data_IF_355364684569
#
_entry.id   IF_355364684569
#
_cell.length_a   1.000
_cell.length_b   1.000
_cell.length_c   1.000
_cell.angle_alpha   90.00
_cell.angle_beta   90.00
_cell.angle_gamma   90.00
#
_symmetry.space_group_name_H-M   'P 1'
#
loop_
_entity.id
_entity.type
_entity.pdbx_description
1 polymer ?
#
# COMPACT_ATOMS: atom_id res chain seq x y z
N UNK A 1 6.78 5.21 65.73
CA UNK A 1 7.84 6.19 65.99
C UNK A 1 7.87 6.61 64.65
N UNK A 2 6.52 7.72 64.69
CA UNK A 2 6.24 8.08 63.24
C UNK A 2 7.30 9.45 62.75
N UNK A 3 8.01 9.29 61.61
CA UNK A 3 9.34 9.90 61.23
C UNK A 3 8.34 11.08 60.04
N UNK A 4 7.80 12.74 60.74
CA UNK A 4 7.38 13.71 60.14
C UNK A 4 8.18 13.87 59.07
N UNK A 5 8.50 13.54 58.00
CA UNK A 5 9.44 14.50 56.65
C UNK A 5 8.56 15.40 56.42
N UNK A 6 8.39 16.50 56.99
CA UNK A 6 7.34 17.38 56.50
C UNK A 6 8.17 18.49 54.74
N UNK A 7 7.89 17.55 54.10
CA UNK A 7 8.69 18.56 52.73
C UNK A 7 7.19 19.96 52.79
N UNK A 8 8.84 20.27 53.34
CA UNK A 8 8.55 22.34 53.68
C UNK A 8 8.36 22.69 52.39
N UNK A 9 6.68 23.41 52.47
CA UNK A 9 6.46 24.39 51.37
C UNK A 9 7.64 25.11 50.62
N UNK A 10 8.07 25.51 50.22
CA UNK A 10 9.13 26.31 49.33
C UNK A 10 8.94 27.37 49.60
N UNK A 11 9.53 28.33 50.39
CA UNK A 11 8.71 29.84 50.03
C UNK A 11 8.74 30.27 48.40
N UNK A 12 7.53 31.28 48.12
CA UNK A 12 7.54 31.24 47.01
C UNK A 12 9.04 32.62 46.43
N UNK A 13 9.78 32.32 45.77
CA UNK A 13 10.82 32.89 45.75
C UNK A 13 10.17 34.27 45.31
N UNK A 14 10.35 35.07 45.31
CA UNK A 14 9.84 36.71 45.00
C UNK A 14 11.15 37.29 44.40
N UNK A 15 11.12 37.32 43.16
CA UNK A 15 12.06 38.08 42.47
C UNK A 15 11.98 39.67 42.88
N UNK A 16 13.03 40.02 43.79
CA UNK A 16 13.13 41.54 44.61
C UNK A 16 13.78 42.25 43.06
N UNK A 17 13.69 41.82 42.11
CA UNK A 17 14.30 42.99 40.48
C UNK A 17 13.49 43.83 40.40
N UNK A 18 13.08 44.49 41.16
CA UNK A 18 12.81 46.35 41.27
C UNK A 18 14.39 46.97 40.99
N UNK A 19 15.04 46.68 41.02
CA UNK A 19 16.50 47.28 41.20
C UNK A 19 16.78 47.86 39.59
N UNK A 20 16.44 49.49 39.58
CA UNK A 20 16.38 49.57 38.10
C UNK A 20 18.41 49.81 37.41
N UNK A 21 18.76 48.77 37.20
CA UNK A 21 19.29 48.81 35.73
C UNK A 21 18.87 49.14 35.21
N UNK A 22 20.05 50.15 34.36
CA UNK A 22 19.84 51.04 32.93
C UNK A 22 20.03 49.72 31.92
N UNK A 23 18.93 49.22 31.80
CA UNK A 23 19.04 48.30 30.66
C UNK A 23 18.43 49.29 29.44
N UNK A 24 19.83 49.20 28.32
CA UNK A 24 19.30 50.05 27.11
C UNK A 24 18.59 49.22 26.17
N UNK A 25 17.40 49.93 25.16
CA UNK A 25 16.08 49.64 24.95
C UNK A 25 16.73 48.69 24.06
N UNK A 26 18.10 48.48 23.18
CA UNK A 26 18.44 47.52 22.18
C UNK A 26 18.81 46.30 23.06
N UNK A 27 19.30 46.38 24.48
CA UNK A 27 19.15 45.09 24.70
C UNK A 27 18.22 44.38 25.45
N UNK A 28 17.09 44.91 25.69
CA UNK A 28 15.56 44.55 25.58
C UNK A 28 15.45 43.58 24.29
N UNK A 29 15.36 44.51 23.30
CA UNK A 29 15.32 44.26 21.69
C UNK A 29 15.80 42.93 21.85
N UNK A 30 17.17 43.22 21.85
CA UNK A 30 17.75 41.55 21.54
C UNK A 30 17.46 40.44 22.37
N UNK A 31 17.31 40.44 23.43
CA UNK A 31 16.49 39.45 24.84
C UNK A 31 15.54 39.14 24.20
N UNK A 32 14.59 39.90 23.99
CA UNK A 32 12.97 39.48 22.83
C UNK A 32 13.03 39.02 22.05
N UNK A 33 14.14 39.09 20.86
CA UNK A 33 14.43 38.50 19.56
C UNK A 33 14.90 37.11 19.79
N UNK A 34 15.93 37.18 20.74
CA UNK A 34 16.42 35.57 21.18
C UNK A 34 15.03 34.75 21.92
N UNK A 35 14.74 35.23 22.83
CA UNK A 35 13.12 34.25 23.19
C UNK A 35 12.35 34.27 22.26
N UNK A 36 12.12 34.62 21.01
CA UNK A 36 11.14 34.88 20.38
C UNK A 36 12.00 33.79 19.47
N UNK A 37 13.13 33.57 19.19
CA UNK A 37 13.72 32.48 17.91
C UNK A 37 13.89 31.42 18.77
N UNK A 38 14.43 30.91 19.89
CA UNK A 38 14.46 30.02 20.64
C UNK A 38 13.13 29.14 20.97
N UNK A 39 12.05 30.24 21.12
CA UNK A 39 10.84 30.00 20.98
C UNK A 39 10.10 29.10 19.36
N UNK A 40 10.54 29.47 18.46
CA UNK A 40 10.26 29.27 17.09
C UNK A 40 11.03 28.13 16.92
N UNK A 41 12.32 27.86 17.46
CA UNK A 41 13.34 26.49 17.06
C UNK A 41 12.72 25.66 18.26
N UNK A 42 12.15 25.65 19.06
CA UNK A 42 11.69 24.71 20.64
C UNK A 42 10.49 24.47 19.61
N UNK A 43 9.04 24.97 19.06
CA UNK A 43 8.58 25.00 18.51
C UNK A 43 8.26 23.88 16.92
N UNK A 44 9.52 24.28 16.21
CA UNK A 44 10.29 23.44 14.97
C UNK A 44 10.41 21.95 15.73
N UNK A 45 11.20 21.92 16.71
CA UNK A 45 11.81 20.67 17.27
C UNK A 45 10.54 19.88 17.48
N UNK A 46 9.55 20.52 18.60
CA UNK A 46 8.46 19.31 18.85
C UNK A 46 7.36 19.06 17.47
N UNK A 47 7.69 19.76 16.61
CA UNK A 47 6.88 19.65 15.37
C UNK A 47 7.52 18.51 14.36
N UNK A 48 8.63 18.11 14.42
CA UNK A 48 9.25 17.66 14.10
C UNK A 48 9.39 15.95 14.48
N UNK A 49 9.64 15.87 16.09
CA UNK A 49 9.17 14.98 16.95
C UNK A 49 7.72 14.42 16.53
N UNK A 50 7.16 15.21 16.92
CA UNK A 50 5.31 14.59 16.57
C UNK A 50 4.97 13.77 15.14
N UNK A 51 5.78 14.99 13.98
CA UNK A 51 5.32 13.72 12.97
C UNK A 51 6.30 12.69 12.59
N UNK A 52 7.62 12.87 13.05
CA UNK A 52 8.02 11.13 13.26
C UNK A 52 6.88 10.48 13.95
N UNK A 53 6.98 10.95 15.30
CA UNK A 53 6.58 10.02 16.31
C UNK A 53 5.18 9.05 15.35
N UNK A 54 4.17 10.12 15.04
CA UNK A 54 2.83 10.02 14.21
C UNK A 54 3.60 8.60 12.87
N UNK A 55 4.34 9.46 12.23
CA UNK A 55 4.97 8.25 11.12
C UNK A 55 5.29 6.68 11.56
N UNK A 56 5.83 6.42 12.36
CA UNK A 56 6.19 5.63 13.17
C UNK A 56 5.14 4.43 13.71
N UNK A 57 4.30 4.90 14.24
CA UNK A 57 3.22 4.64 15.34
C UNK A 57 2.10 4.24 13.72
N UNK A 58 1.97 4.68 12.78
CA UNK A 58 1.33 4.25 11.89
C UNK A 58 1.74 3.36 10.81
N UNK A 59 3.68 3.42 10.65
CA UNK A 59 4.29 2.59 10.31
C UNK A 59 4.40 0.59 11.01
N UNK A 60 3.99 0.75 12.42
CA UNK A 60 4.47 -0.29 13.04
C UNK A 60 2.91 -1.10 13.73
N UNK A 61 1.66 -0.19 13.49
CA UNK A 61 0.41 -0.39 13.71
C UNK A 61 -0.27 -0.93 12.38
N UNK A 62 0.11 -0.74 11.11
CA UNK A 62 0.18 -1.39 10.05
C UNK A 62 0.94 -2.59 9.45
N UNK A 63 2.20 -2.86 10.75
CA UNK A 63 2.69 -4.24 10.32
C UNK A 63 2.47 -5.25 10.88
N UNK A 64 1.67 -4.87 12.65
CA UNK A 64 0.93 -5.39 13.08
C UNK A 64 -0.42 -6.11 12.52
N UNK A 65 -1.00 -5.06 11.76
CA UNK A 65 -2.18 -5.25 11.12
C UNK A 65 -1.75 -6.11 9.96
N UNK A 66 -0.88 -5.83 9.27
CA UNK A 66 -0.49 -6.80 7.91
C UNK A 66 -0.16 -8.51 9.07
N UNK A 67 0.41 -8.55 9.71
CA UNK A 67 0.48 -10.15 10.18
C UNK A 67 -0.15 -10.41 10.76
N UNK A 68 -1.47 -10.02 11.39
CA UNK A 68 -2.89 -10.32 11.76
C UNK A 68 -3.61 -10.98 10.74
N UNK A 69 -3.92 -10.46 9.48
CA UNK A 69 -4.72 -10.14 8.68
C UNK A 69 -4.11 -11.12 7.60
N UNK A 70 -2.58 -11.43 8.03
CA UNK A 70 -1.88 -12.63 7.12
C UNK A 70 -2.17 -14.12 7.58
N UNK A 71 -2.47 -13.94 9.01
CA UNK A 71 -2.80 -15.44 10.05
C UNK A 71 -4.24 -15.73 9.60
N UNK A 72 -4.93 -14.47 9.46
CA UNK A 72 -6.45 -14.76 9.06
C UNK A 72 -6.73 -15.68 7.76
N UNK A 73 -5.69 -14.93 6.88
CA UNK A 73 -5.89 -15.20 5.28
C UNK A 73 -5.89 -16.79 5.35
N UNK A 74 -4.56 -17.22 6.27
CA UNK A 74 -3.88 -18.51 6.02
C UNK A 74 -5.15 -19.42 6.65
N UNK A 75 -5.70 -18.75 8.13
CA UNK A 75 -6.80 -19.85 8.37
C UNK A 75 -7.61 -19.93 7.17
N UNK A 76 -8.17 -18.92 6.99
CA UNK A 76 -8.98 -18.64 6.56
C UNK A 76 -9.23 -19.41 4.96
N UNK A 77 -7.61 -19.71 4.39
CA UNK A 77 -7.61 -20.56 3.24
C UNK A 77 -7.91 -22.08 3.36
N UNK A 78 -7.62 -22.57 4.40
CA UNK A 78 -8.20 -24.23 4.70
C UNK A 78 -9.72 -24.24 4.58
N UNK A 79 -10.84 -23.58 4.34
CA UNK A 79 -12.05 -23.41 4.53
C UNK A 79 -12.68 -22.99 3.59
N UNK A 80 -13.90 -23.45 2.54
CA UNK A 80 -14.50 -22.53 1.77
C UNK A 80 -14.88 -21.66 2.09
N UNK A 81 -13.95 -20.21 2.72
CA UNK A 81 -13.86 -18.86 2.65
C UNK A 81 -14.66 -17.50 1.73
N UNK A 82 -14.78 -16.94 2.31
CA UNK A 82 -15.51 -15.76 1.38
C UNK A 82 -14.11 -14.94 0.40
N UNK A 83 -14.45 -15.42 -0.65
CA UNK A 83 -13.65 -14.67 -1.58
C UNK A 83 -13.23 -13.24 -1.62
N UNK A 84 -14.52 -12.45 -1.32
CA UNK A 84 -14.27 -11.38 -1.33
C UNK A 84 -13.08 -10.72 -0.27
N UNK A 85 -13.37 -11.16 1.16
CA UNK A 85 -12.18 -10.76 2.22
C UNK A 85 -10.97 -11.79 1.79
N UNK A 86 -10.60 -12.43 1.31
CA UNK A 86 -9.15 -13.41 0.79
C UNK A 86 -8.77 -12.10 -0.19
N UNK A 87 -9.61 -11.55 -1.22
CA UNK A 87 -8.73 -10.41 -1.93
C UNK A 87 -8.86 -9.01 -1.39
N UNK A 88 -9.43 -8.64 -0.49
CA UNK A 88 -9.49 -7.76 0.29
C UNK A 88 -7.98 -7.84 1.23
N UNK A 89 -7.81 -9.00 1.96
CA UNK A 89 -6.95 -9.41 2.69
C UNK A 89 -5.33 -9.50 2.42
N UNK A 90 -5.36 -10.24 1.40
CA UNK A 90 -3.80 -10.58 0.35
C UNK A 90 -3.05 -9.20 -0.01
N UNK A 91 -4.12 -8.22 -0.83
CA UNK A 91 -3.96 -6.76 -1.62
C UNK A 91 -3.50 -5.88 -0.27
N UNK A 92 -3.79 -6.36 0.93
CA UNK A 92 -3.18 -5.12 1.73
C UNK A 92 -2.05 -5.80 2.45
N UNK A 93 -1.60 -7.29 2.63
CA UNK A 93 -0.67 -7.21 3.40
C UNK A 93 0.68 -8.15 2.78
N UNK A 94 0.36 -7.77 1.38
CA UNK A 94 0.93 -9.07 0.50
C UNK A 94 2.59 -8.01 0.04
N UNK A 95 3.67 -8.94 0.62
CA UNK A 95 4.64 -8.58 0.40
C UNK A 95 5.71 -9.58 -0.98
N UNK A 96 5.37 -9.14 -1.74
CA UNK A 96 6.32 -10.51 -2.82
C UNK A 96 7.38 -10.80 -2.13
N UNK A 97 8.20 -10.98 -1.33
CA UNK A 97 9.41 -11.96 -0.81
C UNK A 97 8.70 -12.85 -0.14
N UNK A 98 7.44 -12.69 0.74
CA UNK A 98 6.46 -13.80 1.23
C UNK A 98 5.60 -14.47 1.06
N UNK A 99 4.57 -13.43 0.23
CA UNK A 99 3.46 -14.07 -0.35
C UNK A 99 3.26 -14.21 -1.81
N UNK A 100 4.09 -14.96 -2.48
CA UNK A 100 4.36 -15.60 -4.24
C UNK A 100 3.28 -16.49 -3.80
N UNK A 101 3.51 -17.38 -3.22
CA UNK A 101 2.90 -18.80 -3.09
C UNK A 101 1.18 -18.65 -2.44
N UNK A 102 1.03 -17.57 -1.80
CA UNK A 102 -0.71 -17.02 -1.44
C UNK A 102 -1.10 -16.36 -2.55
N UNK A 103 -0.68 -15.93 -3.46
CA UNK A 103 -0.62 -14.93 -4.76
C UNK A 103 -0.91 -16.10 -5.77
N UNK A 104 -0.07 -17.16 -5.85
CA UNK A 104 -0.34 -18.07 -6.78
C UNK A 104 -2.32 -18.89 -6.49
N UNK A 105 -2.14 -19.10 -5.33
CA UNK A 105 -3.15 -19.98 -4.88
C UNK A 105 -4.85 -19.18 -5.25
N UNK A 106 -4.62 -17.90 -4.38
CA UNK A 106 -5.68 -16.77 -4.43
C UNK A 106 -6.02 -16.51 -5.91
N UNK A 107 -5.07 -16.87 -7.18
CA UNK A 107 -4.90 -16.56 -8.27
C UNK A 107 -5.84 -17.70 -8.81
N UNK A 108 -5.56 -19.19 -8.40
CA UNK A 108 -6.43 -20.22 -9.22
C UNK A 108 -7.56 -20.43 -8.53
N UNK A 109 -7.85 -20.04 -7.50
CA UNK A 109 -9.21 -19.97 -6.95
C UNK A 109 -10.08 -18.76 -7.31
N UNK A 110 -9.64 -18.06 -7.57
CA UNK A 110 -10.42 -16.75 -8.32
C UNK A 110 -10.78 -17.19 -9.72
N UNK A 111 -9.82 -17.88 -10.66
CA UNK A 111 -9.89 -18.78 -11.59
C UNK A 111 -10.84 -19.62 -11.44
N UNK A 112 -11.26 -20.66 -10.27
CA UNK A 112 -12.03 -21.68 -10.57
C UNK A 112 -13.57 -20.95 -10.07
N UNK A 113 -13.61 -20.18 -9.56
CA UNK A 113 -14.87 -19.21 -9.28
C UNK A 113 -14.98 -18.00 -10.45
N UNK A 114 -14.71 -18.04 -11.47
CA UNK A 114 -14.76 -17.34 -12.44
C UNK A 114 -16.31 -16.40 -12.85
N UNK A 115 -17.16 -17.34 -12.60
CA UNK A 115 -18.45 -16.64 -13.31
C UNK A 115 -19.09 -16.38 -11.93
N UNK A 116 -18.68 -16.33 -10.44
CA UNK A 116 -19.04 -15.88 -9.54
C UNK A 116 -18.38 -14.05 -9.31
N UNK A 117 -17.33 -14.56 -9.60
CA UNK A 117 -16.39 -13.04 -10.05
C UNK A 117 -16.73 -11.97 -11.06
N UNK A 118 -17.36 -12.83 -12.23
CA UNK A 118 -17.86 -12.22 -13.37
C UNK A 118 -19.72 -11.62 -13.24
N UNK A 119 -20.17 -12.32 -12.07
CA UNK A 119 -21.58 -11.72 -11.77
C UNK A 119 -21.35 -10.76 -10.78
N UNK A 120 -20.04 -10.31 -10.35
CA UNK A 120 -19.87 -9.03 -9.19
C UNK A 120 -19.72 -7.67 -9.96
N UNK A 121 -19.22 -7.65 -11.29
CA UNK A 121 -18.81 -6.64 -12.38
C UNK A 121 -19.20 -5.39 -12.09
N UNK A 122 -20.81 -5.05 -11.15
CA UNK A 122 -21.29 -3.93 -11.21
C UNK A 122 -20.60 -3.25 -9.79
N UNK A 123 -20.33 -4.16 -8.97
CA UNK A 123 -19.98 -3.84 -7.87
C UNK A 123 -18.54 -2.68 -8.02
N UNK A 124 -18.20 -2.06 -7.50
CA UNK A 124 -16.99 -1.26 -7.58
C UNK A 124 -16.28 -1.41 -6.45
N UNK A 125 -16.47 -2.46 -5.71
CA UNK A 125 -15.54 -2.90 -4.52
C UNK A 125 -15.21 -4.20 -5.13
N UNK A 126 -16.15 -4.80 -5.86
CA UNK A 126 -15.25 -6.47 -6.76
C UNK A 126 -14.46 -5.95 -8.09
N UNK A 127 -14.74 -4.50 -8.58
CA UNK A 127 -14.08 -4.22 -9.68
C UNK A 127 -12.18 -3.54 -9.10
N UNK A 128 -12.65 -3.07 -7.61
CA UNK A 128 -11.04 -2.71 -7.13
C UNK A 128 -10.37 -3.97 -6.80
N UNK A 129 -10.99 -4.81 -6.23
CA UNK A 129 -10.14 -6.04 -5.55
C UNK A 129 -10.08 -7.02 -6.71
N UNK A 130 -10.21 -7.15 -8.26
CA UNK A 130 -9.91 -7.84 -9.04
C UNK A 130 -8.63 -6.69 -9.70
N UNK A 131 -8.76 -5.38 -9.73
CA UNK A 131 -7.77 -4.82 -10.23
C UNK A 131 -6.84 -4.53 -9.67
N UNK A 132 -6.92 -4.70 -8.37
CA UNK A 132 -5.54 -4.93 -7.19
C UNK A 132 -5.15 -6.23 -7.35
N UNK A 133 -5.37 -7.77 -7.39
CA UNK A 133 -5.50 -8.52 -7.95
C UNK A 133 -4.24 -8.77 -9.38
N UNK A 134 -5.30 -8.15 -10.24
CA UNK A 134 -4.57 -8.53 -11.90
C UNK A 134 -2.78 -7.64 -11.20
N UNK A 135 -2.89 -6.08 -10.62
CA UNK A 135 -1.87 -5.27 -10.53
C UNK A 135 -0.57 -6.44 -9.94
N UNK A 136 -1.00 -7.36 -8.65
CA UNK A 136 -0.35 -8.21 -8.20
C UNK A 136 0.61 -9.16 -9.19
N UNK A 137 -0.25 -9.62 -9.76
CA UNK A 137 0.00 -10.79 -10.62
C UNK A 137 0.85 -10.14 -11.63
N UNK A 138 0.77 -8.76 -12.53
CA UNK A 138 1.59 -8.06 -13.17
C UNK A 138 2.98 -7.93 -13.04
N UNK A 139 3.03 -6.92 -11.75
CA UNK A 139 4.09 -6.88 -10.58
C UNK A 139 5.16 -8.59 -10.77
N UNK A 140 4.52 -9.39 -10.39
CA UNK A 140 5.14 -10.66 -9.84
C UNK A 140 5.71 -11.74 -11.39
N UNK A 141 5.30 -10.80 -12.78
CA UNK A 141 5.62 -11.67 -13.66
C UNK A 141 7.09 -11.28 -13.89
N UNK A 142 7.62 -10.11 -13.25
CA UNK A 142 9.36 -9.76 -13.60
C UNK A 142 10.29 -10.10 -12.25
N UNK A 143 9.20 -11.20 -11.39
CA UNK A 143 9.61 -11.79 -10.26
C UNK A 143 10.86 -13.02 -10.45
N UNK A 144 11.82 -13.26 -10.80
CA UNK A 144 12.53 -15.14 -11.11
C UNK A 144 11.85 -15.84 -9.84
N UNK A 145 11.69 -17.11 -10.64
CA UNK A 145 11.39 -18.30 -9.77
C UNK A 145 9.20 -18.02 -9.67
N UNK A 146 8.61 -16.71 -9.69
CA UNK A 146 7.66 -17.08 -9.80
C UNK A 146 6.35 -17.78 -10.62
N UNK A 147 6.00 -18.62 -10.14
CA UNK A 147 5.11 -19.37 -11.51
C UNK A 147 4.45 -18.58 -12.06
N UNK A 148 5.00 -18.02 -13.60
CA UNK A 148 3.82 -17.05 -14.44
C UNK A 148 2.75 -17.81 -14.64
N UNK A 149 2.37 -19.26 -15.12
CA UNK A 149 1.46 -19.21 -15.77
C UNK A 149 -0.02 -18.71 -15.35
N UNK A 150 -0.31 -19.39 -13.49
CA UNK A 150 -1.42 -18.29 -12.88
C UNK A 150 -1.96 -16.84 -13.45
N UNK A 151 -0.49 -16.18 -13.22
CA UNK A 151 -0.87 -14.64 -13.11
C UNK A 151 -1.13 -14.55 -14.87
N UNK A 152 -0.56 -14.64 -15.98
CA UNK A 152 -0.96 -14.86 -17.20
C UNK A 152 -2.29 -15.11 -17.43
N UNK A 153 -2.53 -16.36 -16.78
CA UNK A 153 -4.01 -16.97 -16.54
C UNK A 153 -4.85 -16.17 -16.46
N UNK A 154 -4.87 -15.36 -15.40
CA UNK A 154 -5.83 -14.67 -14.33
C UNK A 154 -5.97 -13.19 -15.18
N UNK A 155 -4.89 -12.36 -15.72
CA UNK A 155 -4.65 -11.26 -16.87
C UNK A 155 -5.34 -11.86 -18.24
N UNK A 156 -5.35 -12.81 -18.38
CA UNK A 156 -6.07 -13.36 -20.04
C UNK A 156 -7.69 -13.46 -19.46
N UNK A 157 -8.31 -13.61 -18.19
CA UNK A 157 -9.30 -14.94 -17.89
C UNK A 157 -10.28 -13.10 -17.98
N UNK A 158 -9.69 -12.18 -17.32
CA UNK A 158 -10.42 -11.23 -16.29
C UNK A 158 -10.17 -9.99 -17.26
N UNK A 159 -9.30 -10.10 -17.82
CA UNK A 159 -8.95 -8.97 -18.97
C UNK A 159 -9.42 -9.20 -20.28
N UNK A 160 -10.33 -9.94 -20.34
CA UNK A 160 -11.25 -10.29 -21.64
C UNK A 160 -12.43 -9.78 -21.43
N UNK A 161 -13.32 -9.18 -22.28
CA UNK A 161 -14.77 -9.22 -22.54
C UNK A 161 -15.34 -10.38 -21.91
N UNK A 162 -15.22 -11.40 -22.66
CA UNK A 162 -16.03 -12.60 -22.60
C UNK A 162 -16.48 -13.38 -21.67
N UNK A 163 -15.69 -13.28 -20.33
CA UNK A 163 -15.78 -13.62 -19.21
C UNK A 163 -16.55 -12.96 -18.35
N UNK A 164 -16.91 -11.87 -18.58
CA UNK A 164 -17.93 -10.86 -18.28
C UNK A 164 -19.56 -10.74 -18.87
N UNK A 165 -19.35 -10.94 -20.01
CA UNK A 165 -20.66 -10.95 -21.12
C UNK A 165 -21.36 -12.37 -21.03
N UNK A 166 -21.02 -12.99 -19.95
CA UNK A 166 -22.15 -14.52 -20.39
C UNK A 166 -22.70 -15.27 -21.49
N UNK A 167 -21.54 -15.01 -22.77
CA UNK A 167 -22.11 -15.37 -24.22
C UNK A 167 -23.26 -14.55 -24.51
N UNK A 168 -23.53 -13.35 -24.03
CA UNK A 168 -24.78 -12.80 -24.59
C UNK A 168 -24.37 -10.72 -23.97
N UNK A 169 -23.54 -10.58 -24.50
CA UNK A 169 -23.78 -8.88 -24.33
C UNK A 169 -24.86 -8.30 -25.04
N UNK A 170 -26.05 -8.22 -23.84
CA UNK A 170 -26.88 -7.42 -24.03
C UNK A 170 -26.53 -5.90 -23.86
N UNK A 171 -27.27 -4.61 -24.37
CA UNK A 171 -27.13 -3.56 -24.48
C UNK A 171 -26.62 -2.50 -23.31
N UNK A 172 -27.08 -2.89 -22.24
CA UNK A 172 -26.90 -2.35 -21.18
C UNK A 172 -25.69 -2.38 -20.17
N UNK A 173 -25.14 -4.02 -20.24
CA UNK A 173 -23.68 -4.03 -19.97
C UNK A 173 -22.99 -3.98 -20.58
N UNK A 174 -22.76 -3.91 -21.71
CA UNK A 174 -21.54 -3.11 -22.87
C UNK A 174 -21.21 -1.39 -22.45
N UNK A 175 -22.57 -0.72 -21.64
CA UNK A 175 -22.06 0.31 -21.44
C UNK A 175 -21.09 0.64 -20.11
N UNK A 176 -21.06 -0.49 -19.07
CA UNK A 176 -20.52 0.16 -17.69
C UNK A 176 -19.27 -1.37 -17.82
N UNK A 177 -19.29 -2.07 -19.31
CA UNK A 177 -17.91 -2.94 -18.96
C UNK A 177 -16.82 -2.49 -20.11
N UNK A 178 -17.34 -1.76 -20.88
CA UNK A 178 -16.02 -1.15 -21.81
C UNK A 178 -15.51 -0.36 -21.00
N UNK A 179 -16.26 0.67 -20.20
CA UNK A 179 -15.13 1.90 -19.78
C UNK A 179 -14.26 1.72 -18.27
N UNK A 180 -15.05 0.50 -17.70
CA UNK A 180 -14.30 -0.05 -16.52
C UNK A 180 -13.07 -0.90 -16.87
N UNK A 181 -12.93 -1.80 -18.61
CA UNK A 181 -11.72 -2.86 -18.74
C UNK A 181 -10.90 -1.63 -19.25
N UNK A 182 -11.28 -0.59 -20.20
CA UNK A 182 -10.27 0.57 -20.46
C UNK A 182 -9.78 0.97 -19.10
N UNK A 183 -10.32 1.25 -18.03
CA UNK A 183 -9.35 2.07 -17.07
C UNK A 183 -8.92 0.82 -16.41
N UNK A 184 -9.36 -0.89 -16.17
CA UNK A 184 -8.27 -1.97 -16.12
C UNK A 184 -6.93 -2.04 -16.82
N UNK A 185 -7.15 -1.86 -17.92
CA UNK A 185 -5.97 -1.78 -18.89
C UNK A 185 -5.21 -0.61 -18.62
N UNK A 186 -5.37 0.61 -18.34
CA UNK A 186 -5.19 1.74 -18.56
C UNK A 186 -4.35 1.50 -17.29
N UNK A 187 -4.43 1.23 -15.70
CA UNK A 187 -4.54 1.47 -14.86
C UNK A 187 -3.00 0.26 -14.96
N UNK A 188 -2.67 -1.32 -15.27
CA UNK A 188 -1.68 -2.17 -15.68
C UNK A 188 -1.13 -2.12 -16.53
N UNK A 189 -1.06 -0.79 -17.76
CA UNK A 189 -0.21 -0.22 -18.36
C UNK A 189 0.60 0.82 -17.64
N UNK A 190 0.02 1.87 -17.13
CA UNK A 190 0.46 2.54 -16.85
C UNK A 190 1.00 2.79 -15.46
N UNK A 191 0.38 1.97 -14.50
CA UNK A 191 1.21 1.43 -13.01
C UNK A 191 1.40 0.55 -12.69
N UNK A 192 1.29 -0.31 -13.30
CA UNK A 192 1.40 -1.51 -13.31
C UNK A 192 3.17 -1.97 -14.78
N UNK A 193 3.43 -1.37 -15.56
CA UNK A 193 4.20 -1.57 -16.44
C UNK A 193 4.21 -2.56 -17.03
N UNK A 194 2.84 -2.96 -17.47
CA UNK A 194 2.35 -4.69 -18.18
C UNK A 194 3.40 -4.49 -19.29
N UNK A 195 3.05 -3.99 -20.32
CA UNK A 195 4.21 -3.95 -20.98
C UNK A 195 5.62 -4.37 -21.00
N UNK A 196 6.22 -3.43 -20.12
CA UNK A 196 7.60 -3.87 -20.04
C UNK A 196 7.87 -5.39 -19.39
N UNK A 197 7.08 -5.25 -18.21
CA UNK A 197 7.00 -6.54 -17.35
C UNK A 197 7.15 -7.81 -18.90
N UNK A 198 6.17 -7.67 -19.41
CA UNK A 198 5.87 -8.74 -20.50
C UNK A 198 6.71 -9.20 -21.48
N UNK A 199 7.45 -7.88 -22.05
CA UNK A 199 8.64 -8.02 -22.91
C UNK A 199 9.77 -8.61 -22.17
N UNK A 200 10.30 -8.42 -20.70
CA UNK A 200 11.42 -9.16 -19.76
C UNK A 200 10.99 -10.73 -20.09
N UNK A 201 9.69 -10.79 -19.84
CA UNK A 201 9.35 -12.05 -19.55
C UNK A 201 9.73 -12.89 -20.90
N UNK A 202 9.27 -12.44 -22.13
CA UNK A 202 9.43 -12.92 -23.11
C UNK A 202 10.98 -13.22 -23.86
N UNK A 203 11.89 -11.98 -23.42
CA UNK A 203 12.83 -12.07 -23.86
C UNK A 203 13.43 -13.34 -23.21
N UNK A 204 13.81 -13.85 -21.56
CA UNK A 204 14.21 -14.84 -20.72
C UNK A 204 13.55 -15.98 -22.12
N UNK A 205 12.43 -15.97 -22.33
CA UNK A 205 11.84 -17.56 -22.97
C UNK A 205 12.30 -17.52 -24.55
N UNK A 206 12.14 -16.88 -25.14
CA UNK A 206 12.50 -16.65 -26.92
C UNK A 206 14.02 -16.24 -26.81
N UNK A 207 14.55 -17.65 -27.67
CA UNK A 207 15.54 -17.61 -27.49
C UNK A 207 15.88 -16.52 -28.64
N UNK A 208 17.39 -15.90 -28.52
CA UNK A 208 17.70 -14.65 -29.87
C UNK A 208 17.44 -15.48 -31.03
N UNK A 209 16.89 -15.48 -31.97
CA UNK A 209 17.54 -15.69 -33.04
C UNK A 209 18.51 -15.55 -33.62
N UNK A 210 19.19 -16.69 -33.85
CA UNK A 210 21.01 -16.67 -33.98
C UNK A 210 20.97 -15.51 -35.13
N UNK A 211 22.52 -15.35 -35.37
CA UNK A 211 22.84 -14.78 -36.35
C UNK A 211 22.26 -14.88 -37.43
N UNK A 212 21.22 -13.50 -38.46
CA UNK A 212 21.39 -14.17 -39.81
C UNK A 212 21.89 -14.53 -40.56
N UNK A 213 22.35 -15.85 -41.20
CA UNK A 213 23.30 -16.51 -42.10
C UNK A 213 23.14 -15.09 -43.14
N UNK A 214 24.03 -14.31 -43.54
CA UNK A 214 24.29 -13.44 -44.26
C UNK A 214 24.68 -14.48 -46.04
N UNK A 215 23.64 -14.85 -46.27
CA UNK A 215 23.61 -15.45 -47.98
C UNK A 215 25.01 -15.17 -48.79
N UNK A 216 26.23 -16.17 -48.68
CA UNK A 216 26.82 -16.13 -49.66
C UNK A 216 26.02 -16.34 -51.01
#
# INVERSE_FOLDING_TARGET
>A
MYSFEGDFRQKPEQALGGASRKVYRDDLLKKSALRRQTREEYRRQQLAALRINACVRGFLSRLHQARELRREFDAASRVPGDLGTLLRSLTFFYNADLDGQRLVWLSQLVLSRKEHVASQVEDPVWRLRIRNLLALNTLALAREGHPTGPSLRVLEVFGSPETYSGGRISGDSATVLCPWLQQLWLHLAQRCHFYPQLRRLLATRVPDPGPKEEGT
#
